data_IF_448916597040
#
_entry.id   IF_448916597040
#
_cell.length_a   1.000
_cell.length_b   1.000
_cell.length_c   1.000
_cell.angle_alpha   90.00
_cell.angle_beta   90.00
_cell.angle_gamma   90.00
#
_symmetry.space_group_name_H-M   'P 1'
#
loop_
_entity.id
_entity.type
_entity.pdbx_description
1 polymer ?
#
# COMPACT_ATOMS: atom_id res chain seq x y z
N UNK A 1 25.11 3.92 0.59
CA UNK A 1 24.34 3.57 0.27
C UNK A 1 24.84 2.32 -0.99
N UNK A 2 24.82 1.18 -0.74
CA UNK A 2 24.68 0.46 -1.66
C UNK A 2 24.22 0.16 -2.59
N UNK A 3 23.99 0.14 -3.97
CA UNK A 3 22.86 -0.58 -4.61
C UNK A 3 23.11 -2.09 -5.28
N UNK A 4 22.17 -3.42 -5.22
CA UNK A 4 22.25 -3.95 -5.28
C UNK A 4 21.75 -5.08 -6.12
N UNK A 5 21.67 -5.66 -6.99
CA UNK A 5 20.73 -5.96 -8.20
C UNK A 5 20.52 -7.93 -8.05
N UNK A 6 21.30 -8.74 -7.01
CA UNK A 6 21.26 -9.87 -6.74
C UNK A 6 21.26 -10.38 -5.47
N UNK A 7 19.69 -11.49 -5.41
CA UNK A 7 19.75 -12.07 -4.05
C UNK A 7 21.28 -12.73 -3.32
N UNK A 8 21.99 -12.96 -4.06
CA UNK A 8 23.22 -13.95 -3.27
C UNK A 8 24.28 -12.46 -2.81
N UNK A 9 24.13 -11.64 -3.47
CA UNK A 9 25.15 -10.12 -2.57
C UNK A 9 23.95 -9.62 -1.78
N UNK A 10 22.68 -9.47 -1.72
CA UNK A 10 22.00 -9.02 -0.60
C UNK A 10 22.19 -10.01 0.13
N UNK A 11 22.05 -11.38 0.19
CA UNK A 11 22.33 -12.05 1.45
C UNK A 11 23.57 -11.73 1.89
N UNK A 12 24.78 -11.99 1.15
CA UNK A 12 26.03 -11.82 1.54
C UNK A 12 26.60 -10.36 2.60
N UNK A 13 25.60 -9.12 2.07
CA UNK A 13 25.76 -8.24 2.85
C UNK A 13 25.15 -8.27 4.31
N UNK A 14 23.48 -9.17 4.19
CA UNK A 14 22.50 -9.07 5.47
C UNK A 14 23.68 -9.98 6.24
N UNK A 15 24.43 -11.47 6.12
CA UNK A 15 24.66 -11.97 7.50
C UNK A 15 26.02 -10.73 7.71
N UNK A 16 26.34 -9.30 7.56
CA UNK A 16 27.52 -9.04 7.86
C UNK A 16 26.60 -7.51 8.85
N UNK A 17 25.48 -7.48 8.79
CA UNK A 17 24.44 -6.51 9.01
C UNK A 17 23.88 -6.38 10.07
N UNK A 18 23.86 -5.59 11.14
CA UNK A 18 23.37 -5.79 12.36
C UNK A 18 21.73 -5.97 12.57
N UNK A 19 20.76 -5.22 12.83
CA UNK A 19 19.56 -5.12 13.11
C UNK A 19 18.84 -4.24 11.34
N UNK A 20 17.90 -5.08 10.39
CA UNK A 20 16.96 -4.18 9.16
C UNK A 20 16.06 -3.94 9.62
N UNK A 21 15.40 -2.84 8.92
CA UNK A 21 14.56 -2.59 8.66
C UNK A 21 14.47 -2.39 6.91
N UNK A 22 13.14 -2.80 6.24
CA UNK A 22 12.75 -3.10 5.16
C UNK A 22 11.72 -2.63 5.12
N UNK A 23 12.04 -1.40 3.34
CA UNK A 23 10.76 -1.02 2.80
C UNK A 23 10.57 -1.54 1.26
N UNK A 24 9.83 -2.07 1.21
CA UNK A 24 9.20 -2.69 -0.28
C UNK A 24 8.63 -1.61 -0.79
N UNK A 25 8.95 -1.38 -2.56
CA UNK A 25 8.32 -0.20 -3.43
C UNK A 25 8.39 -0.59 -4.64
N UNK A 26 7.92 -0.16 -5.82
CA UNK A 26 8.19 -0.64 -6.82
C UNK A 26 8.47 0.48 -7.92
N UNK A 27 8.97 1.58 -6.57
CA UNK A 27 10.07 2.61 -7.58
C UNK A 27 8.90 4.28 -7.72
N UNK A 28 9.47 5.16 -8.21
CA UNK A 28 8.81 6.26 -8.47
C UNK A 28 8.48 6.85 -6.93
N UNK A 29 9.47 7.05 -6.15
CA UNK A 29 9.27 7.19 -5.33
C UNK A 29 9.04 8.77 -4.66
N UNK A 30 7.90 9.08 -3.84
CA UNK A 30 7.41 10.09 -3.44
C UNK A 30 7.65 10.75 -1.93
N UNK A 31 7.00 11.78 -1.34
CA UNK A 31 7.08 11.83 -0.11
C UNK A 31 7.03 11.02 1.02
N UNK A 32 5.48 10.56 0.55
CA UNK A 32 5.01 8.98 1.39
C UNK A 32 5.70 8.11 1.51
N UNK A 33 6.40 7.94 -0.08
CA UNK A 33 7.58 6.20 0.62
C UNK A 33 8.71 6.80 1.36
N UNK A 34 9.08 8.34 1.30
CA UNK A 34 10.22 8.73 2.35
C UNK A 34 9.99 8.79 4.00
N UNK A 35 8.67 8.86 3.81
CA UNK A 35 8.07 9.02 5.51
C UNK A 35 8.14 7.65 5.74
N UNK A 36 8.07 6.25 4.89
CA UNK A 36 8.43 4.47 5.44
C UNK A 36 10.01 4.67 5.75
N UNK A 37 10.73 5.34 4.92
CA UNK A 37 12.52 5.46 5.07
C UNK A 37 12.58 5.81 6.61
N UNK A 38 11.74 6.92 6.46
CA UNK A 38 12.02 7.53 8.11
C UNK A 38 11.80 6.65 8.89
N UNK A 39 10.60 6.20 9.10
CA UNK A 39 10.32 5.43 10.51
C UNK A 39 10.80 4.02 10.38
N UNK A 40 11.58 3.74 9.05
CA UNK A 40 12.84 2.45 9.11
C UNK A 40 13.89 2.72 9.86
N UNK A 41 14.09 3.57 9.46
CA UNK A 41 15.36 4.13 10.01
C UNK A 41 15.21 4.36 11.42
N UNK A 42 14.31 4.93 12.22
CA UNK A 42 13.81 4.55 13.87
C UNK A 42 13.72 3.73 14.15
N UNK A 43 13.59 2.08 13.28
CA UNK A 43 13.00 1.25 13.74
C UNK A 43 14.51 -0.33 13.69
N UNK A 44 15.54 0.30 13.14
CA UNK A 44 16.56 -0.64 12.88
C UNK A 44 18.03 0.23 12.25
N UNK A 45 19.14 -0.28 12.91
CA UNK A 45 20.54 0.14 12.37
C UNK A 45 20.04 0.65 10.91
N UNK A 46 20.10 -0.09 9.96
CA UNK A 46 20.38 -0.53 8.40
C UNK A 46 18.67 -0.63 8.06
N UNK A 47 18.57 0.36 7.03
CA UNK A 47 17.26 0.05 6.28
C UNK A 47 17.57 -0.77 4.76
N UNK A 48 17.17 -1.30 4.74
CA UNK A 48 17.04 -2.02 2.99
C UNK A 48 15.62 -1.16 2.58
N UNK A 49 15.71 -0.44 0.90
CA UNK A 49 14.42 0.05 0.19
C UNK A 49 14.72 -1.20 -1.34
N UNK A 50 13.48 -1.51 -1.44
CA UNK A 50 13.57 -2.61 -2.70
C UNK A 50 12.35 -1.60 -3.91
N UNK A 51 13.40 -1.54 -4.92
CA UNK A 51 12.72 -1.08 -6.13
C UNK A 51 12.15 -2.40 -7.19
N UNK A 52 10.98 -2.79 -6.87
CA UNK A 52 10.68 -3.81 -8.24
C UNK A 52 9.25 -3.64 -8.89
N UNK A 53 8.90 -3.09 -9.91
CA UNK A 53 8.02 -3.62 -10.49
C UNK A 53 7.21 -5.09 -10.65
N UNK A 54 6.13 -5.13 -9.67
CA UNK A 54 5.93 -6.80 -9.68
C UNK A 54 4.97 -7.27 -10.58
N UNK A 55 5.14 -7.88 -11.51
CA UNK A 55 4.11 -8.25 -12.46
C UNK A 55 3.04 -9.02 -12.17
N UNK A 56 3.15 -9.61 -10.86
CA UNK A 56 2.06 -10.89 -10.78
C UNK A 56 0.88 -10.11 -9.89
N UNK A 57 1.07 -8.75 -9.29
CA UNK A 57 -0.02 -8.24 -8.61
C UNK A 57 -0.99 -7.16 -9.79
N UNK A 58 -0.38 -6.96 -10.93
CA UNK A 58 -0.90 -6.57 -12.31
C UNK A 58 -2.23 -7.43 -13.10
N UNK A 59 -3.36 -6.81 -13.03
CA UNK A 59 -4.35 -7.04 -13.94
C UNK A 59 -3.82 -7.12 -15.41
N UNK A 60 -5.05 -7.51 -15.95
CA UNK A 60 -5.01 -7.44 -17.74
C UNK A 60 -5.47 -6.06 -18.14
N UNK A 61 -4.91 -5.20 -18.68
CA UNK A 61 -5.39 -3.92 -19.38
C UNK A 61 -4.98 -2.86 -17.55
N UNK A 62 -4.24 -3.15 -16.84
CA UNK A 62 -3.79 -2.09 -15.83
C UNK A 62 -2.10 -1.76 -16.27
N UNK A 63 -1.62 -0.61 -15.44
CA UNK A 63 -0.54 0.30 -15.80
C UNK A 63 0.66 -0.50 -15.86
N UNK A 64 1.10 -1.50 -15.91
CA UNK A 64 2.09 -2.47 -15.72
C UNK A 64 3.34 -1.74 -16.68
N UNK A 65 2.92 -1.81 -18.07
CA UNK A 65 4.20 -1.22 -19.22
C UNK A 65 4.48 0.16 -18.88
N UNK A 66 3.48 0.76 -18.59
CA UNK A 66 3.57 2.09 -18.54
C UNK A 66 3.92 2.78 -16.95
N UNK A 67 3.78 2.01 -16.02
CA UNK A 67 4.40 2.08 -14.47
C UNK A 67 6.08 2.76 -14.45
N UNK A 68 5.89 4.02 -14.14
CA UNK A 68 7.21 4.39 -13.94
C UNK A 68 8.33 4.10 -13.45
N UNK A 69 9.44 4.10 -14.36
CA UNK A 69 11.01 3.16 -13.74
C UNK A 69 11.95 4.54 -13.66
N UNK A 70 12.50 4.73 -12.80
CA UNK A 70 12.79 5.94 -12.37
C UNK A 70 14.04 5.50 -11.30
N UNK A 71 14.40 4.60 -11.64
CA UNK A 71 15.85 3.74 -10.58
C UNK A 71 16.92 5.05 -10.02
N UNK A 72 17.32 5.77 -11.02
CA UNK A 72 18.24 6.68 -10.70
C UNK A 72 18.08 7.96 -9.62
N UNK A 73 16.44 8.67 -9.91
CA UNK A 73 15.86 9.26 -9.47
C UNK A 73 15.71 9.08 -7.76
N UNK A 74 15.53 7.59 -7.17
CA UNK A 74 14.84 7.22 -6.50
C UNK A 74 15.67 6.60 -5.86
N UNK A 75 17.29 6.64 -6.26
CA UNK A 75 18.66 6.38 -5.64
C UNK A 75 19.08 7.09 -5.17
N UNK A 76 18.72 8.76 -5.99
CA UNK A 76 18.95 10.30 -5.43
C UNK A 76 18.62 9.98 -4.27
N UNK A 77 16.99 10.20 -4.35
CA UNK A 77 16.44 10.31 -2.71
C UNK A 77 16.48 9.28 -2.16
N UNK A 78 16.80 8.10 -2.19
CA UNK A 78 17.12 7.31 -1.08
C UNK A 78 18.68 7.19 -0.40
N UNK A 79 19.45 7.83 -1.34
CA UNK A 79 20.74 8.09 -0.50
C UNK A 79 20.80 9.30 -0.03
N UNK A 80 20.15 10.45 0.21
CA UNK A 80 19.97 11.44 0.82
C UNK A 80 18.96 11.03 2.45
N UNK A 81 17.89 10.13 1.84
CA UNK A 81 17.27 10.05 3.26
C UNK A 81 17.98 8.50 3.94
N UNK A 82 19.57 8.47 3.58
CA UNK A 82 19.89 7.40 4.73
C UNK A 82 19.81 6.18 4.40
N UNK A 83 19.68 5.38 3.26
CA UNK A 83 19.07 4.11 3.20
C UNK A 83 20.79 3.41 3.36
N UNK A 84 20.38 2.38 3.42
CA UNK A 84 21.73 1.67 3.61
C UNK A 84 22.19 1.00 2.15
N UNK A 85 20.79 -0.10 2.08
CA UNK A 85 20.95 -0.64 0.56
C UNK A 85 19.47 -0.59 -0.39
N UNK A 86 19.85 -0.30 -1.56
CA UNK A 86 18.89 -0.11 -2.57
C UNK A 86 18.89 -1.77 -3.06
N UNK A 87 18.01 -2.13 -2.86
CA UNK A 87 17.60 -3.71 -3.84
C UNK A 87 16.79 -3.26 -4.85
N UNK A 88 17.80 -3.65 -6.22
CA UNK A 88 16.95 -3.47 -7.79
C UNK A 88 17.05 -4.49 -8.17
N UNK A 89 16.41 -5.81 -8.04
CA UNK A 89 16.41 -6.58 -8.88
C UNK A 89 15.85 -7.00 -10.52
N UNK A 90 15.99 -7.46 -11.10
CA UNK A 90 15.35 -7.34 -12.52
C UNK A 90 14.47 -8.57 -11.91
N UNK A 91 13.69 -8.90 -13.08
CA UNK A 91 12.83 -9.61 -12.98
C UNK A 91 12.99 -11.11 -12.96
N UNK A 92 14.19 -11.58 -14.16
CA UNK A 92 14.55 -12.75 -14.09
C UNK A 92 15.15 -13.20 -12.83
N UNK A 93 15.87 -12.17 -11.83
CA UNK A 93 16.30 -12.33 -10.73
C UNK A 93 15.38 -13.09 -9.45
N UNK A 94 14.25 -11.94 -9.69
CA UNK A 94 13.20 -12.45 -8.67
C UNK A 94 12.37 -13.50 -9.07
N UNK A 95 11.90 -13.78 -10.62
CA UNK A 95 11.42 -15.31 -10.78
C UNK A 95 12.24 -15.66 -12.00
N UNK A 96 13.06 -16.69 -11.54
CA UNK A 96 13.87 -17.72 -12.70
C UNK A 96 13.16 -18.33 -13.79
N UNK A 97 11.78 -18.74 -13.33
CA UNK A 97 11.09 -19.21 -13.99
C UNK A 97 9.67 -18.50 -14.72
N UNK A 98 9.72 -18.86 -16.04
CA UNK A 98 8.41 -17.92 -16.92
C UNK A 98 7.15 -17.90 -15.90
N UNK A 99 7.10 -19.26 -15.42
CA UNK A 99 5.51 -19.32 -14.26
C UNK A 99 6.35 -19.26 -12.70
N UNK A 100 5.50 -18.44 -12.23
CA UNK A 100 5.74 -18.22 -10.50
C UNK A 100 4.86 -19.89 -10.22
N UNK A 101 5.47 -20.95 -9.88
CA UNK A 101 3.98 -21.96 -9.66
C UNK A 101 3.76 -21.96 -8.07
N UNK A 102 5.00 -21.51 -6.85
CA UNK A 102 4.16 -21.75 -5.78
C UNK A 102 4.14 -20.24 -5.14
N UNK A 103 3.60 -19.93 -4.85
CA UNK A 103 2.50 -18.40 -4.69
C UNK A 103 1.70 -18.72 -3.22
N UNK A 104 1.45 -17.43 -2.40
CA UNK A 104 1.07 -17.06 -1.37
C UNK A 104 -0.39 -17.12 -1.70
N UNK A 105 -1.48 -17.89 -1.24
CA UNK A 105 -3.21 -17.43 -1.32
C UNK A 105 -3.09 -16.76 -0.01
N UNK A 106 -3.97 -15.70 0.15
CA UNK A 106 -4.27 -14.92 1.21
C UNK A 106 -6.25 -15.15 1.26
N UNK A 107 -6.59 -15.20 2.34
CA UNK A 107 -7.69 -14.97 2.98
C UNK A 107 -8.70 -15.10 2.17
N UNK A 108 -10.23 -15.18 2.19
CA UNK A 108 -11.24 -14.50 1.28
C UNK A 108 -10.81 -12.86 1.47
N UNK A 109 -10.50 -12.20 2.46
CA UNK A 109 -10.64 -10.90 2.25
C UNK A 109 -10.00 -10.25 0.91
N UNK A 110 -8.57 -11.20 -0.06
CA UNK A 110 -8.32 -10.82 -1.34
C UNK A 110 -9.26 -10.63 -1.98
N UNK A 111 -10.09 -11.33 -2.24
CA UNK A 111 -11.72 -10.93 -3.16
C UNK A 111 -13.01 -9.95 -2.87
N UNK A 112 -12.30 -9.25 -1.84
CA UNK A 112 -13.17 -7.95 -1.16
C UNK A 112 -12.37 -6.70 -1.45
N UNK A 113 -13.22 -5.38 -1.56
CA UNK A 113 -12.88 -4.13 -1.60
C UNK A 113 -11.96 -4.35 -2.47
N UNK A 114 -10.59 -3.58 -3.00
CA UNK A 114 -9.84 -3.42 -4.00
C UNK A 114 -9.75 -4.89 -4.92
N UNK A 115 -9.96 -6.06 -3.97
CA UNK A 115 -9.70 -7.47 -4.48
C UNK A 115 -10.68 -8.09 -5.75
N UNK A 116 -12.13 -7.25 -5.31
CA UNK A 116 -13.15 -7.24 -6.00
C UNK A 116 -12.56 -7.22 -7.80
N UNK A 117 -12.43 -5.64 -7.58
CA UNK A 117 -12.08 -4.85 -8.75
C UNK A 117 -10.72 -5.87 -9.46
N UNK A 118 -9.64 -5.96 -8.82
CA UNK A 118 -8.60 -6.72 -9.33
C UNK A 118 -8.08 -7.81 -8.89
N UNK A 119 -8.93 -8.84 -9.64
CA UNK A 119 -8.67 -10.29 -9.69
C UNK A 119 -7.05 -10.71 -9.46
N UNK A 120 -6.39 -11.29 -8.55
CA UNK A 120 -5.33 -12.08 -7.85
C UNK A 120 -4.16 -10.63 -8.24
N UNK A 121 -4.71 -9.93 -7.38
CA UNK A 121 -3.91 -8.81 -7.30
C UNK A 121 -2.78 -9.13 -6.08
N UNK A 122 -3.70 -9.38 -4.80
CA UNK A 122 -3.05 -9.81 -3.55
C UNK A 122 -2.46 -10.70 -3.62
N UNK A 123 -2.76 -12.18 -4.17
CA UNK A 123 -1.87 -13.00 -4.19
C UNK A 123 -1.16 -12.82 -4.98
N UNK A 124 -0.53 -11.40 -5.78
CA UNK A 124 0.68 -11.50 -6.29
C UNK A 124 1.03 -10.38 -5.57
N UNK A 125 0.57 -9.54 -4.94
CA UNK A 125 1.25 -9.10 -3.23
C UNK A 125 1.72 -9.50 -2.44
N UNK A 126 1.41 -10.79 -1.70
CA UNK A 126 1.78 -11.27 -0.82
C UNK A 126 2.61 -12.19 -1.17
N UNK A 127 2.61 -12.77 -2.54
CA UNK A 127 3.85 -13.65 -2.83
C UNK A 127 5.00 -12.99 -3.27
N UNK A 128 4.89 -11.83 -3.62
CA UNK A 128 6.32 -10.88 -3.72
C UNK A 128 7.28 -10.74 -2.46
N UNK A 129 5.70 -10.21 -1.28
CA UNK A 129 6.57 -9.72 -0.57
C UNK A 129 6.93 -10.62 0.77
N UNK A 130 5.72 -12.48 0.74
CA UNK A 130 6.84 -13.52 0.86
C UNK A 130 8.42 -13.78 0.84
N UNK A 131 8.44 -13.42 -0.32
CA UNK A 131 9.66 -13.95 -1.51
C UNK A 131 10.31 -12.86 -1.04
N UNK A 132 10.32 -11.20 -0.54
CA UNK A 132 11.41 -10.60 -0.65
C UNK A 132 11.68 -10.74 1.01
N UNK A 133 10.84 -11.13 1.76
CA UNK A 133 11.18 -11.07 3.59
C UNK A 133 12.13 -12.47 3.84
N UNK A 134 12.21 -13.30 2.87
CA UNK A 134 12.94 -14.49 2.74
C UNK A 134 14.19 -14.23 2.17
N UNK A 135 14.27 -13.07 0.87
CA UNK A 135 15.25 -12.49 0.34
C UNK A 135 16.38 -11.61 1.55
N UNK A 136 15.97 -10.61 2.03
CA UNK A 136 16.03 -9.79 2.49
C UNK A 136 16.29 -9.84 4.43
N UNK A 137 15.52 -10.51 4.69
CA UNK A 137 15.19 -11.28 5.95
C UNK A 137 15.51 -10.03 7.32
N UNK A 138 14.52 -9.15 7.21
CA UNK A 138 14.54 -7.92 8.14
C UNK A 138 13.93 -8.33 9.26
N UNK A 139 14.15 -7.32 10.20
CA UNK A 139 13.87 -7.36 11.67
C UNK A 139 11.95 -7.34 11.61
N UNK A 140 12.47 -5.95 10.83
CA UNK A 140 11.01 -5.02 10.94
C UNK A 140 10.89 -4.98 9.46
N UNK A 141 9.42 -4.55 9.05
CA UNK A 141 9.20 -3.64 7.21
C UNK A 141 7.92 -3.05 7.56
N UNK A 142 8.10 -1.66 7.18
CA UNK A 142 7.32 -0.24 7.40
C UNK A 142 6.53 -0.70 5.52
N UNK A 143 4.93 -0.54 6.14
CA UNK A 143 3.86 -0.69 4.86
C UNK A 143 3.11 0.74 5.41
N UNK A 144 2.57 1.68 4.64
CA UNK A 144 1.30 2.24 4.41
C UNK A 144 0.34 2.25 4.72
N UNK A 145 0.06 2.90 5.84
CA UNK A 145 -1.65 2.62 5.76
C UNK A 145 -2.62 3.15 4.78
N UNK A 146 -2.11 3.45 3.68
CA UNK A 146 -2.63 4.41 2.72
C UNK A 146 -3.30 3.05 1.89
N UNK A 147 -2.48 2.06 1.55
CA UNK A 147 -2.71 0.65 1.10
C UNK A 147 -3.18 -0.20 2.49
N UNK A 148 -4.38 0.02 2.69
CA UNK A 148 -5.02 -0.70 4.10
C UNK A 148 -5.32 -1.97 4.11
N UNK A 149 -5.99 -2.47 3.05
CA UNK A 149 -5.97 -3.89 2.52
C UNK A 149 -5.15 -4.85 2.47
N UNK A 150 -3.98 -3.97 1.74
CA UNK A 150 -2.94 -4.86 1.54
C UNK A 150 -2.06 -4.59 2.72
N UNK A 151 -1.93 -3.59 3.66
CA UNK A 151 -1.10 -3.54 4.99
C UNK A 151 -1.61 -5.38 6.13
N UNK A 152 -3.37 -4.94 6.03
CA UNK A 152 -3.87 -5.97 6.73
C UNK A 152 -3.57 -7.48 5.98
N UNK A 153 -3.94 -7.77 5.06
CA UNK A 153 -3.14 -9.31 4.44
C UNK A 153 -1.72 -9.26 5.14
N UNK A 154 -0.73 -8.34 4.36
CA UNK A 154 0.47 -8.50 4.88
C UNK A 154 0.83 -8.69 6.13
N UNK A 155 -0.02 -8.18 7.19
CA UNK A 155 -0.01 -8.25 8.62
C UNK A 155 -0.20 -10.13 8.79
N UNK A 156 -1.51 -10.14 8.25
CA UNK A 156 -2.00 -11.55 8.65
C UNK A 156 -1.68 -12.69 7.71
N UNK A 157 -0.13 -12.55 6.73
CA UNK A 157 0.54 -13.66 6.29
C UNK A 157 1.54 -13.62 7.05
N UNK A 158 1.76 -12.75 7.78
CA UNK A 158 3.31 -12.31 8.85
C UNK A 158 3.06 -13.36 9.99
N UNK A 159 1.46 -13.31 10.57
CA UNK A 159 1.19 -13.98 11.95
C UNK A 159 0.77 -15.27 11.44
N UNK A 160 -0.20 -15.55 10.57
CA UNK A 160 -0.35 -16.84 10.00
C UNK A 160 0.85 -17.94 9.39
N UNK A 161 1.92 -17.17 9.38
CA UNK A 161 3.07 -18.07 8.26
C UNK A 161 4.10 -18.09 9.56
N UNK A 162 4.05 -16.81 11.06
CA UNK A 162 5.17 -17.22 11.63
C UNK A 162 6.12 -16.49 11.21
N UNK A 163 6.29 -15.53 10.19
CA UNK A 163 7.32 -15.01 9.61
C UNK A 163 8.22 -14.17 10.70
N UNK A 164 9.59 -14.36 10.71
CA UNK A 164 10.06 -13.39 12.07
C UNK A 164 10.02 -12.06 11.76
N UNK A 165 8.97 -11.25 11.16
CA UNK A 165 9.28 -9.90 10.85
C UNK A 165 8.23 -9.12 11.68
N UNK A 166 8.66 -7.87 11.76
CA UNK A 166 7.66 -6.91 12.74
C UNK A 166 7.10 -6.03 11.93
N UNK A 167 5.72 -5.93 11.85
CA UNK A 167 5.47 -5.10 10.55
C UNK A 167 4.78 -4.06 10.95
N UNK A 168 5.09 -2.88 10.82
CA UNK A 168 5.27 -1.74 11.31
C UNK A 168 4.04 -0.22 10.47
N UNK A 169 3.23 -0.09 10.64
CA UNK A 169 1.95 0.42 9.78
C UNK A 169 2.24 2.23 9.80
N UNK A 170 2.63 2.50 8.79
CA UNK A 170 3.07 3.99 8.59
C UNK A 170 1.81 4.73 8.24
N UNK A 171 1.07 6.05 8.63
CA UNK A 171 0.28 7.20 8.20
C UNK A 171 0.27 7.26 6.97
N UNK A 172 -0.65 7.81 6.46
CA UNK A 172 -0.92 7.85 4.96
C UNK A 172 -0.19 9.14 4.77
N UNK A 173 1.10 9.16 3.74
CA UNK A 173 1.37 10.76 3.53
C UNK A 173 0.28 11.97 3.06
N UNK A 174 -0.21 12.53 3.15
CA UNK A 174 -0.48 13.47 2.56
C UNK A 174 -0.49 15.13 1.35
N UNK A 175 -0.89 15.66 0.75
CA UNK A 175 -0.97 17.11 0.45
C UNK A 175 -1.47 18.27 1.04
N UNK A 176 -1.55 19.00 0.92
CA UNK A 176 -1.96 20.58 2.13
C UNK A 176 -3.40 20.69 1.72
N UNK A 177 -3.75 19.87 0.81
CA UNK A 177 -5.27 20.09 0.95
C UNK A 177 -6.23 18.96 0.76
N UNK A 178 -4.93 17.66 1.73
CA UNK A 178 -5.61 16.34 1.94
C UNK A 178 -5.80 15.35 1.17
N UNK A 179 -5.21 15.58 -0.52
CA UNK A 179 -4.86 14.48 -1.29
C UNK A 179 -3.83 13.36 -0.96
N UNK A 180 -4.35 12.10 -0.86
CA UNK A 180 -3.10 11.27 -0.48
C UNK A 180 -2.21 10.74 -1.54
N UNK A 181 -0.88 10.96 -0.92
CA UNK A 181 0.43 10.98 -1.72
C UNK A 181 0.49 9.55 -2.69
N UNK A 182 0.57 9.48 -3.82
CA UNK A 182 0.49 8.39 -4.74
C UNK A 182 1.69 8.41 -6.09
N UNK A 183 1.99 7.78 -6.67
CA UNK A 183 2.37 7.49 -8.00
C UNK A 183 1.89 7.93 -8.75
N UNK A 184 0.58 7.85 -8.74
CA UNK A 184 -0.87 7.64 -10.18
C UNK A 184 -0.92 9.08 -9.67
N UNK A 185 -0.80 9.85 -8.96
CA UNK A 185 -1.56 11.27 -9.15
C UNK A 185 -0.73 12.01 -9.91
N UNK A 186 0.24 11.69 -10.61
CA UNK A 186 0.68 12.44 -11.81
C UNK A 186 0.33 11.99 -13.27
N UNK A 187 -1.08 11.30 -12.89
CA UNK A 187 -1.78 11.27 -14.40
C UNK A 187 -3.06 12.01 -14.29
N UNK A 188 -3.04 12.66 -13.02
CA UNK A 188 -4.33 13.69 -13.13
C UNK A 188 -3.93 14.69 -13.63
N UNK A 189 -4.96 15.71 -14.80
CA UNK A 189 -5.22 16.90 -15.09
C UNK A 189 -4.91 17.55 -14.23
N UNK A 190 -5.05 19.16 -14.56
CA UNK A 190 -5.00 20.17 -13.79
C UNK A 190 -6.50 20.27 -13.14
N UNK A 191 -7.45 19.76 -13.61
CA UNK A 191 -8.71 19.75 -13.12
C UNK A 191 -8.83 19.00 -11.83
N UNK A 192 -8.67 17.36 -12.69
CA UNK A 192 -8.66 16.14 -11.87
C UNK A 192 -7.88 16.56 -10.40
N UNK A 193 -6.27 16.72 -10.67
CA UNK A 193 -6.04 17.57 -9.55
C UNK A 193 -6.55 18.09 -8.45
N UNK A 194 -7.45 19.18 -8.64
CA UNK A 194 -7.91 19.99 -7.88
C UNK A 194 -9.66 19.60 -7.22
N UNK A 195 -9.95 18.69 -7.73
CA UNK A 195 -10.66 17.80 -7.33
C UNK A 195 -10.76 16.62 -6.85
N UNK A 196 -9.50 15.79 -6.99
CA UNK A 196 -9.12 14.44 -6.52
C UNK A 196 -9.25 14.56 -5.00
N UNK A 197 -8.23 15.59 -3.86
CA UNK A 197 -8.98 15.64 -2.21
C UNK A 197 -10.40 15.49 -1.74
N UNK A 198 -11.50 15.91 -2.97
CA UNK A 198 -13.14 15.12 -2.44
C UNK A 198 -12.98 13.72 -1.73
N UNK A 199 -11.99 12.72 -2.37
CA UNK A 199 -12.65 11.36 -1.97
C UNK A 199 -12.32 11.66 -0.44
N UNK A 200 -10.59 12.40 -0.30
CA UNK A 200 -10.73 12.31 1.21
C UNK A 200 -11.40 13.14 2.03
N UNK A 201 -12.25 14.53 1.58
CA UNK A 201 -13.00 14.60 2.19
C UNK A 201 -14.87 14.00 2.83
N UNK A 202 -14.98 13.34 1.46
CA UNK A 202 -16.30 11.91 2.22
C UNK A 202 -15.66 11.59 3.09
N UNK A 203 -14.73 10.62 2.99
CA UNK A 203 -14.55 9.82 4.41
C UNK A 203 -14.31 10.94 5.59
N UNK A 204 -14.16 11.87 5.67
CA UNK A 204 -13.59 12.83 6.60
C UNK A 204 -15.46 13.00 7.35
N UNK A 205 -16.76 13.42 5.93
CA UNK A 205 -17.59 13.61 6.16
C UNK A 205 -18.73 12.05 6.88
N UNK A 206 -18.23 11.28 6.43
CA UNK A 206 -19.02 9.64 6.90
C UNK A 206 -18.56 9.25 8.24
N UNK A 207 -16.77 9.86 8.63
CA UNK A 207 -16.55 9.70 10.02
C UNK A 207 -16.88 10.35 11.31
N UNK A 208 -17.00 11.63 10.47
CA UNK A 208 -18.04 12.42 11.57
C UNK A 208 -19.59 12.04 11.93
N UNK A 209 -19.83 11.62 10.66
CA UNK A 209 -21.31 11.62 11.22
C UNK A 209 -21.40 9.99 11.86
N UNK A 210 -20.60 9.00 11.71
CA UNK A 210 -20.09 7.51 12.94
C UNK A 210 -20.37 8.18 14.09
N UNK A 211 -19.51 9.21 14.28
CA UNK A 211 -18.85 9.80 15.26
C UNK A 211 -20.04 10.66 16.13
N UNK A 212 -20.68 11.22 15.45
CA UNK A 212 -21.95 12.22 16.00
C UNK A 212 -23.13 11.16 16.13
N UNK A 213 -23.07 9.88 15.98
CA UNK A 213 -23.79 8.85 16.36
C UNK A 213 -24.63 8.03 15.18
N UNK A 214 -24.48 8.18 14.46
CA UNK A 214 -25.07 7.73 13.51
C UNK A 214 -24.87 6.58 13.22
N UNK A 215 -25.74 5.39 12.95
CA UNK A 215 -24.99 3.96 13.15
C UNK A 215 -25.99 3.26 11.41
N UNK A 216 -26.45 4.61 11.05
CA UNK A 216 -26.97 3.57 9.43
C UNK A 216 -26.01 3.79 8.47
N UNK A 217 -24.65 2.93 8.99
CA UNK A 217 -23.44 2.67 8.01
C UNK A 217 -24.20 2.24 6.12
N UNK A 218 -25.06 1.65 5.58
CA UNK A 218 -25.43 1.71 4.70
C UNK A 218 -26.01 3.03 3.51
N UNK A 219 -26.46 3.74 5.02
CA UNK A 219 -27.07 5.19 3.75
C UNK A 219 -25.95 5.78 3.49
N UNK A 220 -25.04 6.15 4.75
CA UNK A 220 -23.70 6.61 4.95
C UNK A 220 -22.73 6.25 3.46
N UNK A 221 -22.59 5.56 3.41
CA UNK A 221 -21.48 4.73 2.60
C UNK A 221 -22.32 5.47 0.80
N UNK A 222 -23.55 4.85 0.95
CA UNK A 222 -24.06 5.01 -0.41
C UNK A 222 -24.15 6.49 -0.32
N UNK A 223 -24.90 7.46 0.57
CA UNK A 223 -24.84 8.88 0.42
C UNK A 223 -23.14 9.27 -0.30
N UNK A 224 -22.23 8.97 0.82
CA UNK A 224 -20.49 9.21 -0.03
C UNK A 224 -20.37 8.87 -1.33
N UNK A 225 -20.98 7.86 -2.00
CA UNK A 225 -20.59 7.17 -3.34
C UNK A 225 -21.34 8.17 -4.17
N UNK A 226 -22.73 8.15 -3.64
CA UNK A 226 -23.42 9.46 -4.85
C UNK A 226 -22.59 10.47 -4.90
N UNK A 227 -22.59 11.17 -4.05
CA UNK A 227 -21.87 12.45 -3.76
C UNK A 227 -20.87 13.18 -4.49
N UNK A 228 -19.59 11.72 -4.68
CA UNK A 228 -18.59 11.71 -5.64
C UNK A 228 -19.37 11.36 -7.13
N UNK A 229 -20.11 10.30 -7.16
CA UNK A 229 -20.72 10.42 -8.51
C UNK A 229 -21.37 11.39 -9.13
N UNK A 230 -21.83 12.77 -8.64
CA UNK A 230 -22.19 13.85 -8.97
C UNK A 230 -20.90 14.66 -9.13
N UNK A 231 -20.00 14.30 -8.82
CA UNK A 231 -18.84 14.74 -9.17
C UNK A 231 -18.01 14.62 -10.15
N UNK A 232 -18.57 13.82 -10.79
CA UNK A 232 -17.88 12.91 -12.09
C UNK A 232 -17.10 11.60 -11.74
N UNK A 233 -16.85 11.31 -10.62
CA UNK A 233 -16.38 9.96 -10.16
C UNK A 233 -16.79 9.14 -10.59
N UNK A 234 -15.91 7.95 -10.93
CA UNK A 234 -16.41 6.40 -10.77
C UNK A 234 -16.29 5.69 -10.02
N UNK A 235 -17.12 5.58 -8.63
CA UNK A 235 -17.23 4.52 -7.69
C UNK A 235 -17.24 2.92 -7.72
N UNK A 236 -16.04 1.90 -7.05
CA UNK A 236 -15.91 1.03 -6.83
C UNK A 236 -16.71 1.00 -5.94
N UNK A 237 -16.18 1.70 -4.59
CA UNK A 237 -16.73 1.42 -3.18
C UNK A 237 -16.42 2.47 -2.29
N UNK A 238 -17.12 2.91 -1.22
CA UNK A 238 -17.01 3.38 0.23
C UNK A 238 -17.44 2.35 0.99
N UNK A 239 -17.07 1.67 1.71
CA UNK A 239 -17.20 0.60 2.85
C UNK A 239 -16.66 1.21 4.06
N UNK A 240 -17.85 0.98 5.32
CA UNK A 240 -16.82 0.78 6.43
C UNK A 240 -16.49 -0.46 6.94
N UNK A 241 -15.35 -0.59 7.51
CA UNK A 241 -14.95 -1.79 8.28
C UNK A 241 -14.33 -1.46 9.77
N UNK A 242 -14.45 -2.66 10.19
CA UNK A 242 -13.59 -2.71 11.45
C UNK A 242 -11.87 -2.41 11.44
N UNK A 243 -11.61 -1.67 12.12
CA UNK A 243 -9.52 -1.84 11.72
C UNK A 243 -9.31 -3.22 11.74
N UNK A 244 -7.92 -3.68 11.44
CA UNK A 244 -7.08 -4.59 11.65
C UNK A 244 -7.78 -5.73 10.38
N UNK A 245 -8.72 -6.39 10.95
CA UNK A 245 -9.50 -7.54 10.35
C UNK A 245 -10.19 -7.42 8.75
N UNK A 246 -10.88 -5.62 9.13
CA UNK A 246 -11.31 -5.54 7.45
C UNK A 246 -12.87 -6.25 7.86
N UNK A 247 -13.39 -6.71 9.00
CA UNK A 247 -14.41 -7.08 8.84
C UNK A 247 -15.52 -6.44 8.26
N UNK A 248 -16.78 -6.67 7.68
CA UNK A 248 -18.03 -5.42 7.88
C UNK A 248 -18.31 -4.94 9.23
N UNK A 249 -18.47 -3.84 9.37
CA UNK A 249 -18.47 -2.89 9.89
C UNK A 249 -19.80 -3.35 10.99
N UNK A 250 -20.29 -3.73 12.24
CA UNK A 250 -21.62 -3.65 13.09
C UNK A 250 -22.10 -2.80 14.15
N UNK A 251 -23.13 -2.69 14.79
CA UNK A 251 -23.68 -2.08 15.85
C UNK A 251 -22.22 -2.53 17.12
N UNK A 252 -22.05 -1.53 17.88
CA UNK A 252 -20.85 -1.99 18.97
C UNK A 252 -19.53 -1.94 18.55
N UNK A 253 -18.86 -2.00 17.43
CA UNK A 253 -18.01 -1.83 16.80
C UNK A 253 -17.40 -0.62 17.23
N UNK A 254 -16.36 -0.29 17.72
CA UNK A 254 -16.12 1.06 17.99
C UNK A 254 -14.41 1.41 17.16
N UNK A 255 -13.77 0.32 16.71
CA UNK A 255 -12.35 0.60 16.01
C UNK A 255 -12.74 0.38 14.64
N UNK A 256 -12.62 1.90 14.04
CA UNK A 256 -13.49 1.47 12.33
C UNK A 256 -12.74 2.41 11.47
N UNK A 257 -12.47 1.92 10.44
CA UNK A 257 -11.94 2.34 9.26
C UNK A 257 -12.69 2.69 8.46
N UNK A 258 -13.06 4.07 7.47
CA UNK A 258 -13.89 4.12 6.31
C UNK A 258 -12.55 3.92 5.22
N UNK A 259 -13.16 3.37 4.09
CA UNK A 259 -12.05 3.04 2.58
C UNK A 259 -12.98 2.64 1.48
N UNK A 260 -11.98 3.95 0.43
CA UNK A 260 -13.23 3.97 -0.48
C UNK A 260 -11.89 3.99 -2.01
N UNK A 261 -12.58 3.32 -3.11
CA UNK A 261 -11.73 3.49 -4.42
C UNK A 261 -12.47 3.89 -5.23
N UNK A 262 -12.13 4.80 -6.12
CA UNK A 262 -12.86 5.32 -7.34
C UNK A 262 -12.04 5.54 -8.15
N UNK A 263 -12.60 6.19 -9.72
CA UNK A 263 -11.93 6.73 -10.74
C UNK A 263 -12.39 8.20 -10.97
N UNK A 264 -11.70 8.88 -11.01
CA UNK A 264 -11.45 10.37 -11.31
C UNK A 264 -10.76 10.23 -12.86
N UNK A 265 -11.64 10.45 -13.63
CA UNK A 265 -11.12 10.66 -15.59
C UNK A 265 -10.71 9.20 -15.57
N UNK A 266 -9.46 8.73 -15.96
CA UNK A 266 -8.42 7.30 -16.20
C UNK A 266 -7.75 6.91 -15.17
N UNK A 267 -7.75 7.93 -14.29
CA UNK A 267 -6.99 7.53 -12.46
C UNK A 267 -8.05 7.07 -11.72
N UNK A 268 -7.26 5.60 -11.20
CA UNK A 268 -8.33 5.05 -10.06
C UNK A 268 -7.54 5.53 -8.78
N UNK A 269 -8.08 5.91 -7.85
CA UNK A 269 -7.66 6.49 -6.73
C UNK A 269 -8.45 5.46 -5.42
N UNK A 270 -7.57 5.79 -4.23
CA UNK A 270 -7.91 4.70 -2.73
C UNK A 270 -7.40 5.69 -2.19
N UNK A 271 -8.57 5.60 -0.87
CA UNK A 271 -8.16 6.42 0.27
C UNK A 271 -8.52 5.76 1.16
N UNK A 272 -8.18 5.97 2.31
CA UNK A 272 -8.75 5.36 3.88
C UNK A 272 -8.66 6.35 4.75
N UNK A 273 -9.66 6.60 5.85
CA UNK A 273 -9.60 7.07 7.32
C UNK A 273 -9.92 5.83 8.39
N UNK A 274 -8.90 5.65 9.54
CA UNK A 274 -9.44 5.00 10.77
C UNK A 274 -10.24 6.62 12.22
N UNK A 275 -11.26 6.21 12.21
CA UNK A 275 -11.56 6.48 13.47
C UNK A 275 -12.50 5.37 14.45
N UNK A 276 -12.74 6.32 15.47
CA UNK A 276 -13.19 5.94 16.95
C UNK A 276 -15.09 6.01 16.59
N UNK A 277 -15.68 4.99 16.69
CA UNK A 277 -17.11 5.03 17.49
C UNK A 277 -17.37 4.63 18.73
N UNK A 278 -17.87 6.33 18.99
CA UNK A 278 -18.77 5.92 21.15
C UNK A 278 -19.92 4.94 20.90
#
# INVERSE_FOLDING_TARGET
MKIIHTIAELRAWRKTAGSVAFVPTMGNLHAGHLALVAQARAAAEHVVVSVFVNRLQFGQGEDFDQYPRTLEEDAAKLRDAGVSVLFAPSEQELYPRVRQDYQVEPPHLQNELCGQFRPNHFRGVATVVCKLFNIVQPDAACFGKKDYQQLAIIQGMTDDLNIPVRIIPVDTGRAEDGLALSSRNQYLSAEERREAPRLFRELQAVAQAVQAGNRDYSALQNAAAHHLQQHGWQVDYVEIRTQGSLHIARLGDTRLVVLAAARLGKTRLIDNLEFAAE
#
